data_IF_846283548645
#
_entry.id   IF_846283548645
#
_cell.length_a   1.000
_cell.length_b   1.000
_cell.length_c   1.000
_cell.angle_alpha   90.00
_cell.angle_beta   90.00
_cell.angle_gamma   90.00
#
_symmetry.space_group_name_H-M   'P 1'
#
loop_
_entity.id
_entity.type
_entity.pdbx_description
1 polymer ?
#
# COMPACT_ATOMS: atom_id res chain seq x y z
N UNK A 1 41.93 -46.61 33.25
CA UNK A 1 41.47 -45.55 34.24
C UNK A 1 40.09 -45.07 33.79
N UNK A 2 39.61 -44.29 34.49
CA UNK A 2 38.38 -43.78 34.08
C UNK A 2 38.41 -42.87 33.51
N UNK A 3 39.26 -42.05 33.05
CA UNK A 3 39.48 -40.34 32.29
C UNK A 3 39.33 -39.61 33.95
N UNK A 4 38.83 -38.39 33.04
CA UNK A 4 38.77 -37.30 33.70
C UNK A 4 37.62 -36.47 32.53
N UNK A 5 37.06 -35.34 33.30
CA UNK A 5 36.09 -34.66 32.67
C UNK A 5 36.95 -33.01 33.03
N UNK A 6 36.84 -31.95 32.05
CA UNK A 6 36.74 -30.69 32.05
C UNK A 6 35.56 -29.93 32.19
N UNK A 7 35.03 -28.80 32.60
CA UNK A 7 33.61 -27.84 32.15
C UNK A 7 34.43 -26.81 32.87
N UNK A 8 34.30 -25.82 32.03
CA UNK A 8 33.49 -24.51 32.33
C UNK A 8 32.24 -23.90 32.52
N UNK A 9 31.87 -23.49 33.54
CA UNK A 9 30.77 -22.86 33.85
C UNK A 9 30.40 -21.48 34.26
N UNK A 10 29.99 -20.69 34.18
CA UNK A 10 29.45 -19.75 35.09
C UNK A 10 29.03 -19.35 36.85
N UNK A 11 28.67 -20.83 37.12
CA UNK A 11 28.56 -21.56 38.57
C UNK A 11 29.27 -22.27 38.86
N UNK A 12 29.23 -22.65 40.53
CA UNK A 12 30.15 -24.05 40.98
C UNK A 12 29.49 -25.00 40.66
N UNK A 13 28.80 -24.98 39.73
CA UNK A 13 28.23 -26.36 39.50
C UNK A 13 28.51 -26.99 38.28
N UNK A 14 28.86 -28.17 37.88
CA UNK A 14 29.10 -29.29 36.85
C UNK A 14 28.28 -29.20 35.54
N UNK A 15 27.01 -29.35 36.14
CA UNK A 15 25.36 -29.49 35.74
C UNK A 15 25.37 -28.57 34.71
N UNK A 16 25.50 -27.00 35.04
CA UNK A 16 25.58 -26.09 34.44
C UNK A 16 26.84 -25.89 33.21
N UNK A 17 27.95 -26.55 33.53
CA UNK A 17 29.04 -26.19 33.02
C UNK A 17 28.98 -27.07 31.60
N UNK A 18 29.76 -26.01 30.49
CA UNK A 18 30.11 -26.69 28.97
C UNK A 18 31.14 -27.79 29.19
N UNK A 19 31.27 -28.69 28.62
CA UNK A 19 32.00 -30.21 28.87
C UNK A 19 33.09 -29.76 27.77
N UNK A 20 34.10 -29.02 27.66
CA UNK A 20 35.60 -29.19 27.18
C UNK A 20 36.03 -29.98 27.09
N UNK A 21 36.05 -30.78 27.54
CA UNK A 21 37.25 -32.27 27.35
C UNK A 21 37.19 -33.28 28.50
N UNK A 22 36.89 -34.65 27.75
CA UNK A 22 36.34 -35.85 27.99
C UNK A 22 37.46 -37.16 27.50
N UNK A 23 38.63 -37.62 28.55
CA UNK A 23 39.38 -38.44 28.57
C UNK A 23 38.86 -39.53 28.26
N UNK A 24 38.70 -40.11 26.83
CA UNK A 24 38.37 -41.26 26.25
C UNK A 24 39.60 -42.34 26.66
N UNK A 25 39.80 -42.97 26.83
CA UNK A 25 40.47 -43.88 27.59
C UNK A 25 40.59 -44.83 26.20
N UNK A 26 41.85 -45.31 25.45
CA UNK A 26 42.49 -46.48 24.92
C UNK A 26 42.86 -47.70 25.11
N UNK A 27 42.22 -48.30 25.62
CA UNK A 27 43.13 -50.02 26.71
C UNK A 27 44.14 -50.03 25.93
N UNK A 28 44.98 -49.93 27.36
CA UNK A 28 46.30 -50.28 27.40
C UNK A 28 47.47 -48.86 27.36
N UNK A 29 46.55 -47.73 27.13
CA UNK A 29 47.00 -46.60 27.47
C UNK A 29 47.60 -45.57 28.74
N UNK A 30 48.40 -45.36 28.62
CA UNK A 30 48.29 -43.87 29.99
C UNK A 30 48.06 -43.17 29.42
N UNK A 31 47.39 -41.64 29.46
CA UNK A 31 47.81 -40.97 28.97
C UNK A 31 48.97 -39.41 28.91
N UNK A 32 48.58 -38.61 28.12
CA UNK A 32 49.46 -38.36 27.89
C UNK A 32 50.23 -37.03 29.38
N UNK A 33 51.71 -36.76 29.88
CA UNK A 33 52.05 -35.91 30.61
C UNK A 33 51.71 -34.25 30.63
N UNK A 34 52.13 -34.36 29.48
CA UNK A 34 51.65 -32.74 28.94
C UNK A 34 49.96 -33.14 27.57
N UNK A 35 48.77 -32.47 28.16
CA UNK A 35 47.58 -32.72 27.70
C UNK A 35 46.93 -31.04 27.22
N UNK A 36 47.09 -30.82 25.83
CA UNK A 36 46.67 -29.21 25.34
C UNK A 36 45.41 -29.07 25.19
N UNK A 37 44.78 -29.28 26.14
CA UNK A 37 42.92 -28.76 25.82
C UNK A 37 42.02 -27.43 25.69
N UNK A 38 42.34 -27.45 23.66
CA UNK A 38 41.78 -26.18 23.09
C UNK A 38 40.41 -26.67 23.32
N UNK A 39 39.63 -25.52 24.55
CA UNK A 39 38.28 -25.14 24.56
C UNK A 39 38.18 -24.04 24.94
N UNK A 40 37.14 -22.90 23.90
CA UNK A 40 36.75 -21.77 23.95
C UNK A 40 35.62 -21.50 23.87
N UNK A 41 35.27 -21.48 25.58
CA UNK A 41 33.74 -20.83 26.24
C UNK A 41 34.16 -19.94 27.16
N UNK A 42 32.73 -19.25 27.34
CA UNK A 42 32.70 -18.47 28.76
C UNK A 42 32.27 -19.14 29.73
N UNK A 43 33.16 -18.76 31.57
CA UNK A 43 32.50 -19.28 32.26
C UNK A 43 33.29 -18.24 33.48
N UNK A 44 33.42 -18.49 34.33
CA UNK A 44 33.51 -18.08 35.90
C UNK A 44 34.88 -18.93 36.52
N UNK A 45 34.78 -20.40 36.58
CA UNK A 45 35.14 -21.25 36.84
C UNK A 45 35.47 -22.95 35.78
N UNK A 46 36.96 -22.97 36.11
CA UNK A 46 36.76 -24.38 35.47
C UNK A 46 36.72 -25.16 36.62
N UNK A 47 36.35 -26.52 36.34
CA UNK A 47 35.77 -27.32 37.19
C UNK A 47 36.41 -28.83 36.39
N UNK A 48 37.82 -28.97 37.36
CA UNK A 48 37.87 -30.40 36.81
C UNK A 48 37.51 -31.59 37.59
N UNK A 49 36.61 -32.58 36.64
CA UNK A 49 35.68 -33.56 37.86
C UNK A 49 36.09 -34.97 37.27
N UNK A 50 36.76 -35.67 38.65
CA UNK A 50 36.89 -37.59 38.12
C UNK A 50 36.15 -38.00 39.80
N UNK A 51 35.14 -38.74 39.24
CA UNK A 51 34.48 -39.80 40.25
C UNK A 51 34.39 -40.93 40.02
N UNK A 52 34.74 -41.81 41.18
CA UNK A 52 34.57 -43.29 41.13
C UNK A 52 33.63 -43.70 42.11
N UNK A 53 32.63 -43.95 41.45
CA UNK A 53 31.46 -44.40 42.41
C UNK A 53 31.70 -45.90 42.99
N UNK A 54 31.27 -45.80 44.75
CA UNK A 54 31.54 -47.00 45.39
C UNK A 54 30.94 -48.05 44.83
N UNK A 55 29.68 -48.03 44.44
CA UNK A 55 28.52 -48.91 43.97
C UNK A 55 28.60 -49.23 42.03
N UNK A 56 29.35 -49.16 41.82
CA UNK A 56 29.62 -49.32 40.49
C UNK A 56 30.75 -50.57 39.78
N UNK A 57 30.85 -51.34 39.27
CA UNK A 57 31.35 -52.73 38.63
C UNK A 57 31.93 -51.84 37.76
N UNK A 58 33.42 -51.41 38.10
CA UNK A 58 34.24 -50.71 37.03
C UNK A 58 34.84 -52.05 36.17
N UNK A 59 35.09 -52.07 34.73
CA UNK A 59 36.18 -52.90 34.10
C UNK A 59 37.13 -53.63 35.05
N UNK A 60 37.39 -55.08 34.52
CA UNK A 60 38.47 -55.47 35.50
C UNK A 60 40.10 -55.01 35.08
N UNK A 61 40.17 -54.15 33.94
CA UNK A 61 41.85 -53.63 33.64
C UNK A 61 41.64 -52.26 34.13
N UNK A 62 40.56 -51.65 35.06
CA UNK A 62 40.57 -50.52 35.67
C UNK A 62 41.49 -51.02 37.14
N UNK A 63 42.34 -50.10 37.12
CA UNK A 63 43.19 -49.94 38.81
C UNK A 63 42.12 -49.46 39.67
N UNK A 64 42.01 -50.12 40.71
CA UNK A 64 41.21 -50.16 42.22
C UNK A 64 41.98 -48.24 42.68
N UNK A 65 43.35 -48.47 42.50
CA UNK A 65 43.99 -47.91 43.45
C UNK A 65 44.78 -46.71 42.71
N UNK A 66 44.14 -46.09 41.30
CA UNK A 66 44.83 -45.07 40.76
C UNK A 66 44.02 -44.31 40.35
N UNK A 67 44.08 -43.15 40.82
CA UNK A 67 43.71 -41.58 40.78
C UNK A 67 44.39 -40.44 40.19
N UNK A 68 44.02 -39.70 39.71
CA UNK A 68 44.00 -38.06 39.18
C UNK A 68 43.76 -36.94 39.87
N UNK A 69 44.76 -36.40 40.11
CA UNK A 69 44.67 -35.26 41.17
C UNK A 69 45.53 -33.96 39.91
N UNK A 70 44.93 -32.76 39.70
CA UNK A 70 45.07 -31.37 39.13
C UNK A 70 46.06 -30.93 40.53
N UNK A 71 47.08 -30.98 39.79
CA UNK A 71 48.73 -30.27 39.93
C UNK A 71 48.63 -29.03 39.93
N UNK A 72 48.46 -28.61 38.38
CA UNK A 72 48.49 -27.08 38.26
C UNK A 72 47.11 -26.96 37.58
N UNK A 73 46.95 -25.12 37.53
CA UNK A 73 45.68 -25.21 36.18
C UNK A 73 46.42 -23.56 36.12
N UNK A 74 47.07 -23.22 34.78
CA UNK A 74 47.35 -21.93 34.76
C UNK A 74 45.74 -20.95 33.60
N UNK A 75 45.51 -19.95 34.23
CA UNK A 75 44.65 -19.16 33.14
C UNK A 75 44.90 -18.04 33.13
N UNK A 76 45.28 -18.01 31.58
CA UNK A 76 45.97 -16.91 30.84
C UNK A 76 44.96 -15.74 30.77
N UNK A 77 45.01 -14.63 30.47
CA UNK A 77 43.99 -13.28 30.30
C UNK A 77 44.67 -12.01 30.90
N UNK A 78 43.96 -11.46 30.47
CA UNK A 78 43.87 -9.95 31.00
C UNK A 78 43.66 -9.40 32.49
N UNK A 79 44.49 -8.94 33.25
CA UNK A 79 43.92 -8.54 34.45
C UNK A 79 43.44 -7.12 34.74
N UNK A 80 43.33 -6.56 33.44
CA UNK A 80 42.65 -5.31 33.20
C UNK A 80 41.01 -5.55 32.17
N UNK A 81 39.93 -5.54 32.47
CA UNK A 81 39.16 -5.96 31.84
C UNK A 81 38.65 -4.91 31.20
N UNK A 82 38.28 -5.18 30.06
CA UNK A 82 37.71 -4.61 28.71
C UNK A 82 39.51 -4.39 27.97
N UNK A 83 40.51 -5.08 28.02
CA UNK A 83 41.58 -5.14 27.07
C UNK A 83 41.81 -6.44 26.59
N UNK A 84 42.49 -6.46 25.80
CA UNK A 84 42.81 -7.37 25.22
C UNK A 84 44.19 -7.37 24.30
N UNK A 85 44.99 -8.69 23.49
CA UNK A 85 46.18 -8.51 22.49
C UNK A 85 47.77 -8.94 23.79
N UNK A 86 48.28 -9.56 23.43
CA UNK A 86 49.87 -10.09 23.85
C UNK A 86 50.01 -9.77 25.27
N UNK A 87 50.08 -7.82 25.22
CA UNK A 87 50.38 -6.84 26.19
C UNK A 87 49.78 -6.32 27.09
N UNK A 88 47.88 -6.91 26.52
CA UNK A 88 46.82 -6.15 27.51
C UNK A 88 46.64 -4.82 26.85
N UNK A 89 47.07 -4.30 26.14
CA UNK A 89 47.36 -2.68 25.94
C UNK A 89 45.99 -2.28 25.10
N UNK A 90 45.24 -3.24 24.51
CA UNK A 90 43.85 -2.57 23.01
C UNK A 90 43.37 -2.77 24.05
N UNK A 91 41.86 -1.70 24.04
CA UNK A 91 41.08 -1.63 24.37
C UNK A 91 40.09 -2.34 23.99
N UNK A 92 39.12 -3.49 23.99
CA UNK A 92 37.97 -3.85 23.70
C UNK A 92 36.93 -3.09 22.77
N UNK A 93 36.12 -3.13 21.19
CA UNK A 93 35.34 -2.69 21.01
C UNK A 93 34.31 -2.21 21.63
N UNK A 94 34.11 -0.68 21.83
CA UNK A 94 32.92 0.09 22.69
C UNK A 94 31.72 -0.45 22.52
N UNK A 95 31.85 -1.11 21.66
CA UNK A 95 29.96 -1.09 21.40
C UNK A 95 29.95 -3.15 21.84
N UNK A 96 31.25 -3.37 22.41
CA UNK A 96 31.10 -4.97 22.70
C UNK A 96 30.29 -5.17 24.28
N UNK A 97 29.29 -5.89 24.04
CA UNK A 97 28.54 -6.31 25.55
C UNK A 97 29.39 -6.09 27.16
N UNK A 98 29.03 -5.79 27.89
CA UNK A 98 30.17 -5.52 29.46
C UNK A 98 31.86 -5.03 28.97
N UNK A 99 31.66 -4.68 27.99
CA UNK A 99 33.07 -3.90 27.18
C UNK A 99 34.04 -4.81 26.91
N UNK A 100 33.22 -6.21 27.15
CA UNK A 100 34.05 -7.76 27.08
C UNK A 100 34.06 -8.27 25.86
N UNK A 101 35.59 -8.44 25.04
CA UNK A 101 36.10 -9.41 23.94
C UNK A 101 37.03 -10.57 24.60
N UNK A 102 37.31 -11.30 23.15
CA UNK A 102 38.14 -12.52 23.17
C UNK A 102 39.60 -12.10 23.82
N UNK A 103 40.28 -12.61 24.91
CA UNK A 103 41.93 -11.87 24.96
C UNK A 103 43.04 -11.91 23.72
N UNK A 104 42.86 -12.64 22.96
CA UNK A 104 43.54 -13.14 21.84
C UNK A 104 43.10 -12.10 20.58
N UNK A 105 41.69 -12.39 19.92
CA UNK A 105 41.37 -11.76 18.80
C UNK A 105 40.66 -10.31 18.81
N UNK A 106 40.22 -10.15 20.08
CA UNK A 106 39.45 -9.16 20.23
C UNK A 106 37.90 -8.81 19.78
N UNK A 107 37.71 -9.84 19.84
CA UNK A 107 36.11 -10.67 19.11
C UNK A 107 35.09 -9.76 20.80
N UNK A 108 33.92 -9.23 20.34
CA UNK A 108 33.55 -9.20 21.45
C UNK A 108 32.86 -10.44 21.62
N UNK A 109 32.52 -10.79 22.95
CA UNK A 109 31.20 -11.94 23.23
C UNK A 109 30.24 -11.68 23.05
N UNK A 110 29.63 -10.62 22.94
CA UNK A 110 28.12 -10.69 22.44
C UNK A 110 28.25 -8.71 22.44
N UNK A 111 27.27 -8.37 21.35
CA UNK A 111 27.01 -6.96 21.19
C UNK A 111 26.10 -6.00 21.99
N UNK A 112 26.29 -4.92 22.15
CA UNK A 112 25.18 -3.85 22.95
C UNK A 112 23.78 -3.93 21.43
N UNK A 113 22.53 -3.65 22.22
CA UNK A 113 21.33 -3.61 21.02
C UNK A 113 21.85 -2.80 20.25
N UNK A 114 21.60 -2.80 18.73
CA UNK A 114 21.36 -2.35 17.61
C UNK A 114 22.96 -2.28 16.83
N UNK A 115 23.78 -3.11 17.14
CA UNK A 115 24.94 -4.02 16.68
C UNK A 115 25.15 -5.51 16.39
N UNK A 116 26.14 -5.38 15.70
CA UNK A 116 26.54 -6.95 15.07
C UNK A 116 27.74 -6.96 14.55
N UNK A 117 28.57 -8.29 14.44
CA UNK A 117 29.81 -8.46 13.70
C UNK A 117 30.87 -8.72 15.12
N UNK A 118 31.53 -9.25 14.39
CA UNK A 118 32.60 -9.72 15.43
C UNK A 118 33.37 -8.97 16.30
N UNK A 119 33.20 -7.61 16.05
CA UNK A 119 34.10 -6.39 16.88
C UNK A 119 32.57 -5.46 16.96
N UNK A 120 31.58 -5.91 17.30
CA UNK A 120 29.73 -5.05 17.21
C UNK A 120 30.49 -3.72 16.72
N UNK A 121 31.03 -2.99 15.07
CA UNK A 121 30.99 -2.39 14.58
C UNK A 121 30.50 -1.70 13.19
N UNK A 122 29.75 -3.14 13.25
CA UNK A 122 28.57 -2.72 12.36
C UNK A 122 27.47 -2.47 12.90
N UNK A 123 26.88 -1.70 12.30
CA UNK A 123 24.88 -1.40 12.89
C UNK A 123 23.92 -2.59 12.47
N UNK A 124 22.97 -2.28 13.06
CA UNK A 124 22.12 -3.38 12.39
C UNK A 124 21.87 -3.20 11.16
N UNK A 125 21.55 -4.96 10.30
CA UNK A 125 20.92 -4.55 8.66
C UNK A 125 19.40 -3.79 8.62
N UNK A 126 19.41 -3.10 7.62
CA UNK A 126 17.95 -2.56 6.86
C UNK A 126 17.36 -3.25 7.01
N UNK A 127 15.86 -2.69 8.18
CA UNK A 127 14.82 -3.54 8.86
C UNK A 127 15.04 -3.77 9.21
N UNK A 128 15.96 -3.98 10.40
CA UNK A 128 16.12 -4.86 11.21
C UNK A 128 17.28 -3.74 12.90
N UNK A 129 16.57 -4.01 14.14
CA UNK A 129 16.88 -3.60 15.52
C UNK A 129 17.31 -4.36 16.26
N UNK A 130 17.74 -4.00 17.68
CA UNK A 130 17.97 -4.60 18.79
C UNK A 130 18.97 -5.39 18.80
N UNK A 131 18.61 -6.31 19.94
CA UNK A 131 19.83 -7.07 20.50
C UNK A 131 20.00 -8.45 19.93
N UNK A 132 21.42 -8.69 18.92
CA UNK A 132 21.79 -9.39 17.72
C UNK A 132 20.87 -8.72 16.60
N UNK A 133 20.28 -7.66 16.64
CA UNK A 133 19.62 -7.54 15.31
C UNK A 133 18.24 -8.40 15.12
N UNK A 134 18.29 -8.81 16.32
CA UNK A 134 16.99 -10.06 16.14
C UNK A 134 15.25 -9.55 15.98
N UNK A 135 15.22 -8.22 15.99
CA UNK A 135 13.73 -7.32 16.09
C UNK A 135 13.71 -6.82 14.55
N UNK A 136 12.37 -7.29 13.83
CA UNK A 136 12.30 -6.29 12.98
C UNK A 136 11.38 -5.24 13.26
N UNK A 137 11.73 -3.99 11.81
CA UNK A 137 11.10 -2.44 11.94
C UNK A 137 9.65 -2.83 11.88
N UNK A 138 8.69 -1.57 12.30
CA UNK A 138 7.54 -1.69 11.67
C UNK A 138 7.54 -0.81 10.28
N UNK A 139 5.96 -0.30 10.20
CA UNK A 139 5.56 0.69 9.27
C UNK A 139 6.50 1.96 9.43
N UNK A 140 7.67 2.37 9.18
CA UNK A 140 8.37 3.65 9.24
C UNK A 140 8.21 4.05 7.85
N UNK A 141 7.41 6.22 8.26
CA UNK A 141 7.67 6.73 6.99
C UNK A 141 8.75 6.93 6.28
N UNK A 142 8.58 7.65 4.88
CA UNK A 142 9.51 7.37 3.74
C UNK A 142 10.28 6.72 3.29
N UNK A 143 10.07 5.61 4.17
CA UNK A 143 10.87 4.15 3.30
C UNK A 143 12.24 4.17 3.88
N UNK A 144 12.80 5.22 5.32
CA UNK A 144 13.54 4.89 6.04
C UNK A 144 13.46 3.74 6.90
N UNK A 145 14.90 2.93 7.19
CA UNK A 145 14.93 2.44 8.45
C UNK A 145 14.42 2.55 9.69
N UNK A 146 13.75 2.13 10.64
CA UNK A 146 14.04 2.11 12.00
C UNK A 146 15.49 2.41 12.62
N UNK A 147 15.67 3.37 13.78
CA UNK A 147 16.42 3.36 14.51
C UNK A 147 17.16 1.99 14.97
N UNK A 148 18.37 2.01 14.81
CA UNK A 148 18.87 0.19 15.11
C UNK A 148 18.52 0.25 16.58
N UNK A 149 18.76 0.89 17.03
CA UNK A 149 19.12 0.39 18.63
C UNK A 149 17.59 -0.05 19.38
N UNK A 150 16.44 0.79 19.41
CA UNK A 150 15.22 0.58 19.82
C UNK A 150 13.68 0.61 18.65
N UNK A 151 14.59 0.63 17.03
CA UNK A 151 12.87 0.62 16.69
C UNK A 151 12.28 1.59 16.37
N UNK A 152 12.51 2.99 16.85
CA UNK A 152 11.53 3.66 16.52
C UNK A 152 11.74 4.48 14.99
N UNK A 153 10.73 5.22 14.70
CA UNK A 153 10.56 5.82 12.86
C UNK A 153 10.94 7.47 13.33
N UNK A 154 11.74 8.22 12.77
CA UNK A 154 12.38 9.62 13.24
C UNK A 154 10.81 10.34 12.50
N UNK A 155 10.44 9.46 11.52
CA UNK A 155 9.43 10.19 10.47
C UNK A 155 7.80 10.16 10.86
N UNK A 156 7.85 9.58 11.93
CA UNK A 156 6.48 8.77 12.21
C UNK A 156 6.15 7.33 11.42
N UNK A 157 4.96 7.24 10.76
CA UNK A 157 4.26 6.22 10.42
C UNK A 157 3.62 6.32 9.31
N UNK A 158 3.63 5.06 8.14
CA UNK A 158 2.89 5.08 7.13
C UNK A 158 1.40 5.07 7.23
N UNK A 159 0.66 5.29 6.09
CA UNK A 159 -0.69 5.26 6.20
C UNK A 159 -1.47 3.66 7.25
N UNK A 160 -2.12 3.44 8.05
CA UNK A 160 -2.49 2.39 8.08
C UNK A 160 -1.66 2.28 10.01
N UNK A 161 -0.62 3.50 10.12
CA UNK A 161 0.32 2.20 11.42
C UNK A 161 0.12 3.72 12.31
N UNK A 162 0.75 3.24 13.38
CA UNK A 162 0.73 4.12 14.66
C UNK A 162 2.07 3.49 15.78
N UNK A 163 2.48 4.23 16.49
CA UNK A 163 3.14 4.00 17.50
C UNK A 163 4.66 4.41 17.33
N UNK A 164 5.70 4.44 18.06
CA UNK A 164 6.64 5.21 18.24
C UNK A 164 7.93 3.90 17.07
N UNK A 165 7.40 2.99 17.26
CA UNK A 165 8.03 1.85 16.57
C UNK A 165 7.36 1.54 15.24
N UNK A 166 5.90 2.17 14.84
CA UNK A 166 4.75 1.96 13.64
C UNK A 166 4.65 0.02 13.30
N UNK A 167 4.46 -0.33 14.70
CA UNK A 167 3.71 -2.42 15.13
C UNK A 167 2.47 -2.07 14.98
N UNK A 168 2.00 -1.13 15.53
CA UNK A 168 0.50 -1.16 15.87
C UNK A 168 -0.19 -0.87 14.48
N UNK A 169 -1.55 -1.23 14.71
CA UNK A 169 -1.97 -0.80 13.63
C UNK A 169 -3.04 0.50 14.10
N UNK A 170 -3.72 1.22 13.25
CA UNK A 170 -4.71 2.12 13.69
C UNK A 170 -6.21 1.57 14.10
N UNK A 171 -6.41 2.17 15.15
CA UNK A 171 -7.33 1.83 16.24
C UNK A 171 -8.99 1.83 15.18
N UNK A 172 -9.77 1.04 15.53
CA UNK A 172 -10.79 1.03 15.17
C UNK A 172 -12.24 2.42 15.16
N UNK A 173 -11.94 3.15 14.36
CA UNK A 173 -12.40 4.88 14.27
C UNK A 173 -11.30 5.92 13.96
N UNK A 174 -10.04 5.56 13.72
CA UNK A 174 -9.22 6.03 12.84
C UNK A 174 -8.36 5.69 11.68
N UNK A 175 -7.68 6.57 10.62
CA UNK A 175 -7.12 6.23 9.78
C UNK A 175 -5.99 7.13 9.29
N UNK A 176 -5.34 7.10 8.19
CA UNK A 176 -3.78 7.27 7.42
C UNK A 176 -2.43 7.20 7.98
N UNK A 177 -2.06 8.16 7.98
CA UNK A 177 -0.70 8.37 8.57
C UNK A 177 -0.81 8.87 10.11
N UNK A 178 -0.15 8.07 11.10
CA UNK A 178 0.06 7.67 11.88
C UNK A 178 -1.43 8.00 12.99
N UNK A 179 -2.21 7.31 12.11
CA UNK A 179 -3.60 7.09 12.39
C UNK A 179 -4.25 8.64 13.07
N UNK A 180 -3.90 9.79 12.60
CA UNK A 180 -4.44 10.93 13.21
C UNK A 180 -5.80 11.66 13.08
N UNK A 181 -6.36 10.55 11.84
CA UNK A 181 -7.72 10.91 10.59
C UNK A 181 -8.59 10.45 11.56
N UNK A 182 -10.28 11.29 12.17
CA UNK A 182 -11.19 9.97 12.34
C UNK A 182 -12.06 9.93 11.01
N UNK A 183 -12.48 8.40 11.21
CA UNK A 183 -13.46 7.98 10.30
C UNK A 183 -14.93 9.19 10.65
N UNK A 184 -15.50 9.10 9.89
CA UNK A 184 -17.02 10.00 9.95
C UNK A 184 -17.69 9.42 10.64
N UNK A 185 -18.73 10.23 11.29
CA UNK A 185 -20.00 9.65 12.13
C UNK A 185 -21.08 9.23 11.64
N UNK A 186 -20.67 9.48 10.31
CA UNK A 186 -22.22 8.77 9.30
C UNK A 186 -21.56 8.06 8.46
N UNK A 187 -20.07 7.32 8.58
CA UNK A 187 -20.37 5.53 8.28
C UNK A 187 -21.58 4.84 8.82
N UNK A 188 -22.29 4.16 8.14
CA UNK A 188 -23.31 3.26 8.67
C UNK A 188 -22.93 2.49 9.66
N UNK A 189 -21.69 2.16 9.28
CA UNK A 189 -21.43 1.40 10.92
C UNK A 189 -20.25 2.13 11.80
N UNK A 190 -20.19 2.48 12.50
CA UNK A 190 -20.10 3.83 13.73
C UNK A 190 -18.26 3.44 14.05
N UNK A 191 -17.86 4.36 13.82
CA UNK A 191 -16.41 3.86 13.82
C UNK A 191 -15.54 3.23 13.39
N UNK A 192 -16.47 2.58 12.44
CA UNK A 192 -15.65 1.32 10.91
C UNK A 192 -14.88 2.38 9.77
N UNK A 193 -14.22 2.26 9.66
CA UNK A 193 -13.20 3.05 7.98
C UNK A 193 -12.18 2.61 7.48
N UNK A 194 -11.76 2.02 6.58
CA UNK A 194 -10.37 1.83 6.33
C UNK A 194 -9.68 2.32 6.37
N UNK A 195 -8.51 1.58 7.23
CA UNK A 195 -7.07 2.77 8.07
C UNK A 195 -6.39 3.26 7.09
N UNK A 196 -6.41 2.79 5.67
CA UNK A 196 -5.47 3.23 4.85
C UNK A 196 -5.98 4.57 4.41
N UNK A 197 -7.81 4.71 3.69
CA UNK A 197 -8.29 5.34 2.68
C UNK A 197 -9.08 5.88 3.50
N UNK A 198 -9.72 5.76 4.80
CA UNK A 198 -10.75 6.50 5.46
C UNK A 198 -11.75 5.89 5.14
N UNK A 199 -12.31 5.19 4.30
CA UNK A 199 -13.72 4.87 3.19
C UNK A 199 -14.29 3.96 4.08
N UNK A 200 -15.68 4.57 4.48
CA UNK A 200 -16.74 3.79 5.47
C UNK A 200 -17.13 2.30 4.98
N UNK A 201 -16.95 1.71 6.05
CA UNK A 201 -16.96 -0.14 6.03
C UNK A 201 -18.87 -0.56 5.97
N UNK A 202 -19.42 -0.72 4.86
CA UNK A 202 -20.96 -0.17 4.57
C UNK A 202 -21.82 0.60 4.08
N UNK A 203 -20.67 1.50 3.44
CA UNK A 203 -21.02 2.93 2.73
C UNK A 203 -21.71 4.21 4.08
N UNK A 204 -22.58 4.68 4.14
CA UNK A 204 -23.14 5.68 4.25
C UNK A 204 -24.18 5.88 5.00
N UNK A 205 -24.68 6.07 6.23
CA UNK A 205 -26.21 6.46 6.77
C UNK A 205 -26.75 7.70 5.52
N UNK A 206 -27.93 7.19 5.56
CA UNK A 206 -29.33 7.96 4.97
C UNK A 206 -28.70 9.38 4.85
N UNK A 207 -29.08 10.19 3.87
CA UNK A 207 -28.53 11.61 3.32
C UNK A 207 -27.29 11.88 3.17
N UNK A 208 -26.35 10.68 3.55
CA UNK A 208 -24.68 10.99 3.19
C UNK A 208 -24.35 10.22 1.76
N UNK A 209 -22.95 10.79 0.88
CA UNK A 209 -22.77 10.14 0.29
C UNK A 209 -21.00 10.19 0.11
N UNK A 210 -20.46 10.02 -1.07
CA UNK A 210 -19.11 9.59 -0.99
C UNK A 210 -18.31 8.33 -0.41
N UNK A 211 -16.86 8.02 -0.55
CA UNK A 211 -16.17 6.69 -0.04
C UNK A 211 -16.40 7.21 1.63
N UNK A 212 -16.11 8.51 2.25
CA UNK A 212 -15.64 8.80 3.50
C UNK A 212 -17.13 9.60 4.37
N UNK A 213 -18.22 9.80 3.83
CA UNK A 213 -19.27 10.01 3.98
C UNK A 213 -19.54 11.66 4.76
N UNK A 214 -18.21 12.55 4.30
CA UNK A 214 -18.58 13.58 4.44
C UNK A 214 -19.29 14.43 3.75
N UNK A 215 -20.15 14.01 3.19
CA UNK A 215 -20.86 15.16 2.00
C UNK A 215 -22.13 14.51 2.04
N UNK A 216 -22.88 15.82 2.37
CA UNK A 216 -24.05 15.46 2.85
C UNK A 216 -25.20 15.74 1.40
N UNK A 217 -25.88 14.68 1.26
CA UNK A 217 -27.29 14.70 0.18
C UNK A 217 -27.83 16.13 0.06
N UNK A 218 -27.49 17.25 -1.04
CA UNK A 218 -28.35 17.74 -0.99
C UNK A 218 -29.77 18.08 -2.26
N UNK A 219 -29.76 17.00 -2.70
CA UNK A 219 -30.99 16.37 -3.43
C UNK A 219 -31.45 14.70 -3.44
N UNK A 220 -32.43 14.40 -3.49
CA UNK A 220 -32.92 13.60 -3.47
C UNK A 220 -33.14 13.74 -5.19
N UNK A 221 -32.91 12.15 -6.01
CA UNK A 221 -33.47 12.26 -7.34
C UNK A 221 -34.75 12.43 -7.51
N UNK A 222 -35.06 13.63 -7.86
CA UNK A 222 -36.54 13.22 -8.48
C UNK A 222 -37.11 12.30 -9.20
N UNK A 223 -37.43 11.51 -8.55
CA UNK A 223 -38.15 10.48 -9.34
C UNK A 223 -39.87 11.18 -9.17
N UNK A 224 -39.82 12.15 -10.37
CA UNK A 224 -41.05 12.22 -11.17
C UNK A 224 -41.33 12.15 -12.35
N UNK A 225 -41.03 11.10 -12.99
CA UNK A 225 -41.04 10.16 -14.01
C UNK A 225 -42.53 9.85 -14.40
N UNK A 226 -43.61 10.99 -13.79
CA UNK A 226 -44.99 10.95 -14.45
C UNK A 226 -45.51 12.21 -15.10
N UNK A 227 -44.95 13.61 -14.80
CA UNK A 227 -45.20 14.63 -15.35
C UNK A 227 -45.11 14.99 -16.80
N UNK A 228 -44.19 14.01 -17.32
CA UNK A 228 -43.59 14.47 -18.52
C UNK A 228 -44.69 13.71 -19.80
N UNK A 229 -45.25 12.50 -19.11
CA UNK A 229 -46.02 11.74 -20.19
C UNK A 229 -47.54 12.46 -20.41
N UNK A 230 -47.65 13.75 -18.87
CA UNK A 230 -49.07 14.29 -19.26
C UNK A 230 -48.89 15.85 -19.41
N UNK A 231 -47.41 16.15 -19.83
CA UNK A 231 -47.29 17.15 -20.45
C UNK A 231 -47.05 17.45 -21.64
N UNK A 232 -46.82 16.23 -22.34
CA UNK A 232 -46.84 15.78 -23.76
C UNK A 232 -48.04 15.66 -24.16
N UNK A 233 -49.36 14.94 -23.15
CA UNK A 233 -50.67 15.01 -23.75
C UNK A 233 -51.40 15.98 -23.95
N UNK A 234 -50.97 17.15 -22.45
CA UNK A 234 -51.31 19.13 -23.10
C UNK A 234 -51.12 19.03 -23.93
N UNK A 235 -49.53 19.16 -24.60
CA UNK A 235 -49.21 19.91 -25.69
C UNK A 235 -50.31 18.95 -26.71
N UNK A 236 -50.28 17.75 -26.86
CA UNK A 236 -50.35 17.25 -28.35
C UNK A 236 -51.92 17.92 -28.20
N UNK A 237 -53.04 17.53 -27.26
CA UNK A 237 -54.29 17.48 -27.38
C UNK A 237 -54.76 19.61 -28.00
N UNK A 238 -54.11 20.53 -27.42
CA UNK A 238 -53.81 21.84 -28.09
C UNK A 238 -53.40 21.55 -29.05
N UNK A 239 -52.41 20.96 -29.65
CA UNK A 239 -51.91 20.83 -31.02
C UNK A 239 -52.73 20.36 -32.20
N UNK A 240 -53.63 19.35 -31.83
CA UNK A 240 -55.07 19.22 -32.55
C UNK A 240 -56.12 19.74 -32.45
N UNK A 241 -56.51 20.39 -31.45
CA UNK A 241 -57.51 21.93 -31.35
C UNK A 241 -57.07 22.77 -32.17
N UNK A 242 -55.88 23.13 -32.55
CA UNK A 242 -55.44 24.27 -33.30
C UNK A 242 -55.25 23.83 -34.76
N UNK A 243 -54.89 22.78 -35.10
CA UNK A 243 -54.76 21.92 -36.52
C UNK A 243 -56.64 22.17 -37.05
N UNK A 244 -57.66 21.07 -36.01
CA UNK A 244 -58.35 21.06 -36.21
C UNK A 244 -59.26 22.68 -36.48
N UNK A 245 -59.43 23.33 -35.96
CA UNK A 245 -59.80 24.65 -35.52
C UNK A 245 -59.40 25.57 -36.94
N UNK A 246 -58.28 25.79 -37.46
CA UNK A 246 -57.70 25.82 -38.69
C UNK A 246 -57.78 25.03 -39.99
N UNK A 247 -58.54 23.78 -40.10
CA UNK A 247 -58.40 22.76 -40.71
C UNK A 247 -60.58 23.16 -41.02
N UNK A 248 -60.81 23.42 -40.31
CA UNK A 248 -62.48 24.11 -40.06
C UNK A 248 -62.54 25.05 -40.75
N UNK A 249 -61.54 26.22 -39.97
CA UNK A 249 -61.51 27.88 -40.57
C UNK A 249 -61.24 27.41 -42.06
N UNK A 250 -60.65 26.63 -42.78
CA UNK A 250 -60.25 26.56 -44.33
C UNK A 250 -61.45 25.78 -45.01
N UNK A 251 -62.02 24.68 -44.50
CA UNK A 251 -63.09 24.23 -44.91
C UNK A 251 -64.54 25.34 -44.97
N UNK A 252 -64.57 26.07 -43.86
CA UNK A 252 -65.82 27.40 -43.85
C UNK A 252 -65.14 28.40 -44.96
N UNK A 253 -63.84 29.10 -45.01
CA UNK A 253 -63.91 29.58 -46.37
C UNK A 253 -64.12 29.46 -47.54
N UNK A 254 -63.55 28.18 -48.05
CA UNK A 254 -63.91 27.04 -49.16
C UNK A 254 -65.13 27.18 -49.47
N UNK A 255 -66.45 26.60 -48.90
CA UNK A 255 -67.88 26.58 -48.46
C UNK A 255 -67.96 27.81 -48.73
N UNK A 256 -67.87 29.43 -48.17
CA UNK A 256 -67.97 30.41 -48.45
C UNK A 256 -67.79 30.67 -50.10
N UNK A 257 -67.00 30.55 -50.32
CA UNK A 257 -66.21 31.03 -51.60
C UNK A 257 -67.54 30.30 -52.83
N UNK A 258 -67.86 28.88 -52.36
CA UNK A 258 -68.78 28.09 -53.13
C UNK A 258 -70.43 29.04 -53.25
N UNK A 259 -70.41 29.08 -52.13
CA UNK A 259 -71.79 30.25 -51.68
C UNK A 259 -71.91 31.64 -53.02
N UNK A 260 -70.02 32.23 -53.52
CA UNK A 260 -70.40 33.32 -53.89
C UNK A 260 -70.36 33.09 -55.05
N UNK A 261 -69.71 31.28 -55.86
CA UNK A 261 -69.92 31.33 -57.61
C UNK A 261 -71.46 30.54 -57.58
N UNK A 262 -72.29 30.74 -57.10
CA UNK A 262 -73.42 30.42 -57.58
C UNK A 262 -74.23 32.14 -57.26
N UNK A 263 -74.13 32.85 -57.08
CA UNK A 263 -74.66 34.77 -57.35
C UNK A 263 -73.47 35.17 -58.68
N UNK A 264 -73.08 34.66 -59.18
CA UNK A 264 -72.44 35.36 -60.54
C UNK A 264 -73.11 34.98 -61.68
N UNK A 265 -73.13 33.53 -61.72
CA UNK A 265 -73.99 33.36 -62.85
C UNK A 265 -75.74 33.32 -62.63
N UNK A 266 -76.33 34.42 -61.89
CA UNK A 266 -77.57 34.91 -62.12
C UNK A 266 -77.40 36.60 -62.34
N UNK A 267 -76.15 37.28 -62.55
CA UNK A 267 -76.51 38.33 -63.23
C UNK A 267 -75.83 39.00 -64.55
N UNK A 268 -75.53 37.34 -65.50
CA UNK A 268 -74.55 37.45 -66.41
C UNK A 268 -75.77 37.11 -67.72
N UNK A 269 -76.75 36.84 -67.41
CA UNK A 269 -77.55 37.05 -68.23
C UNK A 269 -78.59 38.47 -68.69
N UNK A 270 -78.31 39.57 -68.33
CA UNK A 270 -79.06 40.93 -68.31
C UNK A 270 -78.00 41.66 -69.07
N UNK A 271 -76.94 40.98 -69.50
CA UNK A 271 -76.05 42.01 -70.16
C UNK A 271 -74.81 42.20 -71.13
N UNK A 272 -75.73 41.09 -71.65
CA UNK A 272 -75.29 41.04 -73.51
C UNK A 272 -76.04 41.45 -74.36
N UNK A 273 -77.22 42.14 -73.83
CA UNK A 273 -77.88 42.79 -75.12
C UNK A 273 -77.53 44.44 -75.36
N UNK A 274 -76.17 44.92 -74.58
CA UNK A 274 -76.06 46.11 -75.23
C UNK A 274 -74.13 46.27 -75.19
N UNK A 275 -73.29 45.75 -76.25
CA UNK A 275 -72.63 46.49 -76.63
C UNK A 275 -72.00 45.98 -77.96
N UNK A 276 -72.72 45.33 -78.97
CA UNK A 276 -72.01 45.52 -80.32
C UNK A 276 -72.17 46.77 -80.94
N UNK A 277 -70.78 47.70 -80.67
CA UNK A 277 -70.70 48.32 -81.94
C UNK A 277 -68.95 48.75 -81.33
N UNK A 278 -67.70 49.15 -82.52
CA UNK A 278 -66.90 49.66 -82.71
C UNK A 278 -65.11 49.02 -82.09
N UNK A 279 -64.89 48.44 -82.47
CA UNK A 279 -63.68 48.89 -83.82
C UNK A 279 -63.26 49.68 -83.72
N UNK A 280 -61.54 50.56 -83.94
CA UNK A 280 -60.58 49.28 -84.86
C UNK A 280 -59.48 48.91 -84.17
N UNK A 281 -58.90 47.97 -85.51
CA UNK A 281 -57.35 48.08 -85.63
C UNK A 281 -56.44 49.28 -85.47
N UNK A 282 -55.41 49.25 -85.44
CA UNK A 282 -54.01 48.51 -85.58
C UNK A 282 -53.28 48.62 -84.94
N UNK A 283 -51.94 47.97 -84.76
CA UNK A 283 -51.04 46.80 -85.50
C UNK A 283 -49.53 46.68 -84.21
N UNK A 284 -48.59 45.98 -84.72
CA UNK A 284 -48.09 44.67 -85.27
C UNK A 284 -46.92 43.83 -84.60
N UNK A 285 -46.29 43.59 -85.49
CA UNK A 285 -45.04 42.64 -85.57
C UNK A 285 -43.91 43.22 -84.65
N UNK A 286 -42.49 42.11 -84.48
CA UNK A 286 -42.28 41.03 -84.88
C UNK A 286 -41.29 40.16 -83.86
N UNK A 287 -41.34 38.65 -84.19
CA UNK A 287 -40.12 38.11 -83.56
C UNK A 287 -39.46 38.06 -82.36
N UNK A 288 -39.55 36.63 -81.33
CA UNK A 288 -39.22 35.09 -81.65
C UNK A 288 -37.48 34.70 -81.64
N UNK A 289 -37.71 33.49 -80.72
CA UNK A 289 -36.56 32.71 -80.27
C UNK A 289 -35.59 32.89 -79.32
N UNK A 290 -34.58 31.66 -78.60
CA UNK A 290 -35.11 30.50 -78.47
C UNK A 290 -33.64 29.85 -77.53
N UNK A 291 -33.53 29.01 -76.88
CA UNK A 291 -32.86 27.97 -75.98
C UNK A 291 -31.52 28.59 -75.01
N UNK A 292 -30.85 28.11 -74.26
CA UNK A 292 -30.50 27.21 -73.37
C UNK A 292 -29.27 26.64 -74.11
N UNK A 293 -28.29 26.75 -73.37
CA UNK A 293 -27.47 25.64 -72.73
C UNK A 293 -26.72 25.97 -71.44
N UNK A 294 -25.58 25.19 -70.65
CA UNK A 294 -24.87 24.80 -69.57
C UNK A 294 -23.33 26.05 -69.75
N UNK A 295 -23.04 25.21 -68.75
CA UNK A 295 -21.27 25.46 -68.71
C UNK A 295 -20.57 26.29 -67.98
N UNK A 296 -19.37 26.01 -66.88
CA UNK A 296 -18.79 27.27 -65.62
C UNK A 296 -18.43 26.95 -64.56
N UNK A 297 -17.44 26.38 -64.38
CA UNK A 297 -16.36 25.57 -63.61
C UNK A 297 -14.84 26.11 -63.47
N UNK A 298 -14.23 26.29 -62.28
CA UNK A 298 -14.08 25.73 -61.53
C UNK A 298 -13.06 27.04 -60.79
N UNK A 299 -12.64 26.38 -58.67
CA UNK A 299 -11.39 27.09 -58.38
C UNK A 299 -10.94 28.29 -57.77
N UNK A 300 -10.91 28.40 -57.16
CA UNK A 300 -9.16 27.92 -56.32
C UNK A 300 -8.80 28.04 -55.09
N UNK A 301 -8.32 27.39 -54.25
CA UNK A 301 -7.66 26.79 -52.86
C UNK A 301 -6.37 26.98 -52.60
N UNK A 302 -5.93 27.47 -51.66
CA UNK A 302 -4.24 27.39 -51.31
C UNK A 302 -4.71 27.80 -49.55
N UNK A 303 -4.07 27.38 -48.36
CA UNK A 303 -3.32 26.40 -47.68
C UNK A 303 -1.84 27.29 -47.94
N UNK A 304 -1.52 27.38 -46.15
CA UNK A 304 0.35 27.06 -45.74
C UNK A 304 0.40 26.45 -44.49
N UNK A 305 2.01 26.02 -44.48
CA UNK A 305 2.17 25.73 -43.22
C UNK A 305 3.69 25.57 -43.17
N UNK A 306 4.33 25.82 -42.09
CA UNK A 306 5.66 25.08 -41.45
C UNK A 306 6.25 25.82 -41.41
N UNK A 307 7.16 26.22 -40.62
CA UNK A 307 8.38 26.25 -40.28
C UNK A 307 9.49 27.10 -39.01
N UNK A 308 9.17 26.67 -37.84
CA UNK A 308 10.90 25.30 -37.55
C UNK A 308 11.86 26.10 -37.47
N UNK A 309 12.51 26.64 -36.16
CA UNK A 309 13.85 26.41 -36.16
C UNK A 309 13.85 26.53 -34.33
#
# INVERSE_FOLDING_TARGET
MAGFFLYVSNTTTKEDGHLCFHEIQRVNGTPSLDQRINCSVHGRYVIYYNERLSNVTYPSYYSMSAFYELCELEVYGCSMVGYYGSNCNIPCPTNCQEKRCDVITGHCLGCVPGYVGPTCSQVCPNQMYGQSCSLRCGNCSKGETCQHVNGTCLYGCNVGAQGEDCKLECPSGFYGTDCVYKCSKNCNKTSRCNRFTGECEGGCKPGWIGAMCYQKQTQAPLSCDNDILLVISIVVSVVIVLTGSVMNYIYWKKKSASQTSQKRQAAESVTETLKSRQTNKPEDTSEQNTERQEVGNPNTYEDLHIYSN
#
